data_IF_135664821581
#
_entry.id   IF_135664821581
#
_cell.length_a   1.000
_cell.length_b   1.000
_cell.length_c   1.000
_cell.angle_alpha   90.00
_cell.angle_beta   90.00
_cell.angle_gamma   90.00
#
_symmetry.space_group_name_H-M   'P 1'
#
loop_
_entity.id
_entity.type
_entity.pdbx_description
1 polymer ?
#
# COMPACT_ATOMS: atom_id res chain seq x y z
N UNK A 1 -14.87 -9.10 -11.21
CA UNK A 1 -14.41 -9.97 -10.93
C UNK A 1 -13.10 -9.42 -9.92
N UNK A 2 -13.22 -10.00 -8.55
CA UNK A 2 -12.13 -9.07 -7.60
C UNK A 2 -11.08 -8.91 -7.89
N UNK A 3 -10.47 -7.94 -7.91
CA UNK A 3 -9.07 -7.82 -8.33
C UNK A 3 -8.29 -8.20 -6.93
N UNK A 4 -7.50 -9.36 -7.26
CA UNK A 4 -7.27 -10.23 -6.11
C UNK A 4 -6.07 -9.84 -5.74
N UNK A 5 -6.36 -9.65 -4.36
CA UNK A 5 -5.02 -9.61 -3.27
C UNK A 5 -3.79 -11.23 -4.10
N UNK A 6 -2.85 -10.39 -3.50
CA UNK A 6 -1.97 -11.61 -3.13
C UNK A 6 -1.91 -12.80 -2.65
N UNK A 7 -1.84 -14.06 -3.66
CA UNK A 7 -2.51 -14.99 -2.78
C UNK A 7 -1.86 -15.72 -1.58
N UNK A 8 -1.83 -16.48 -0.83
CA UNK A 8 -0.94 -17.07 0.51
C UNK A 8 -0.23 -18.09 -0.15
N UNK A 9 -0.03 -19.14 0.91
CA UNK A 9 0.57 -20.49 0.72
C UNK A 9 -0.73 -21.48 0.90
N UNK A 10 -0.93 -22.69 -0.24
CA UNK A 10 -2.28 -23.34 0.00
C UNK A 10 -1.72 -24.48 1.06
N UNK A 11 -2.69 -25.18 2.36
CA UNK A 11 -2.55 -25.42 3.19
C UNK A 11 -1.43 -26.80 3.01
N UNK A 12 -1.91 -27.17 2.25
CA UNK A 12 -1.04 -28.75 1.98
C UNK A 12 0.65 -28.11 1.58
N UNK A 13 0.81 -27.21 1.10
CA UNK A 13 2.35 -26.77 0.62
C UNK A 13 3.36 -26.54 1.60
N UNK A 14 4.32 -26.91 1.72
CA UNK A 14 5.66 -26.43 2.98
C UNK A 14 6.36 -25.34 2.06
N UNK A 15 6.39 -24.04 2.49
CA UNK A 15 7.38 -22.99 2.36
C UNK A 15 8.78 -23.54 2.17
N UNK A 16 9.59 -23.09 1.42
CA UNK A 16 10.86 -23.50 0.91
C UNK A 16 11.50 -21.90 0.51
N UNK A 17 11.04 -21.14 1.46
CA UNK A 17 11.82 -19.34 1.31
C UNK A 17 12.77 -19.38 1.70
N UNK A 18 13.69 -18.91 0.70
CA UNK A 18 15.05 -17.85 1.01
C UNK A 18 15.37 -16.87 0.32
N UNK A 19 16.40 -16.08 1.49
CA UNK A 19 16.66 -14.87 0.62
C UNK A 19 17.47 -15.22 -0.25
N UNK A 20 18.30 -15.91 -0.40
CA UNK A 20 19.58 -16.76 -1.34
C UNK A 20 19.28 -15.52 -3.02
N UNK A 21 20.27 -14.80 -3.10
CA UNK A 21 20.08 -14.40 -4.59
C UNK A 21 18.67 -13.98 -5.33
N UNK A 22 17.77 -13.75 -4.27
CA UNK A 22 16.48 -13.24 -4.43
C UNK A 22 16.09 -12.54 -5.75
N UNK A 23 17.63 -11.10 -5.98
CA UNK A 23 17.39 -10.19 -6.92
C UNK A 23 17.77 -10.76 -8.08
N UNK A 24 18.89 -11.77 -8.14
CA UNK A 24 19.05 -12.64 -9.26
C UNK A 24 18.16 -13.29 -10.02
N UNK A 25 17.71 -14.31 -8.83
CA UNK A 25 16.32 -15.40 -9.57
C UNK A 25 14.78 -14.22 -9.63
N UNK A 26 14.78 -13.01 -9.39
CA UNK A 26 13.58 -12.67 -9.51
C UNK A 26 13.71 -11.24 -10.16
N UNK A 27 14.37 -11.39 -10.85
CA UNK A 27 14.89 -9.68 -11.37
C UNK A 27 13.81 -8.90 -11.79
N UNK A 28 12.74 -9.43 -13.10
CA UNK A 28 11.93 -8.53 -13.05
C UNK A 28 10.63 -8.21 -12.32
N UNK A 29 10.49 -9.34 -11.20
CA UNK A 29 9.78 -8.46 -10.04
C UNK A 29 10.27 -7.71 -8.80
N UNK A 30 11.61 -7.70 -9.41
CA UNK A 30 12.30 -6.38 -8.04
C UNK A 30 12.11 -5.11 -9.17
N UNK A 31 12.04 -5.05 -10.05
CA UNK A 31 12.23 -4.13 -11.37
C UNK A 31 10.52 -2.98 -11.17
N UNK A 32 9.86 -4.73 -11.10
CA UNK A 32 8.22 -4.34 -11.33
C UNK A 32 8.21 -3.20 -9.72
N UNK A 33 8.49 -4.62 -8.62
CA UNK A 33 8.44 -3.55 -6.76
C UNK A 33 8.83 -2.02 -7.20
N UNK A 34 10.56 -1.86 -7.71
CA UNK A 34 10.76 -0.45 -8.08
C UNK A 34 9.79 0.16 -8.61
N UNK A 35 9.23 0.19 -9.76
CA UNK A 35 8.11 0.85 -10.44
C UNK A 35 7.12 1.25 -9.78
N UNK A 36 6.07 0.29 -8.41
CA UNK A 36 5.70 0.56 -7.62
C UNK A 36 5.69 1.06 -6.82
N UNK A 37 6.85 1.29 -6.34
CA UNK A 37 7.43 2.28 -5.09
C UNK A 37 7.53 3.87 -6.12
N UNK A 38 8.05 3.57 -7.20
CA UNK A 38 7.96 4.59 -7.73
C UNK A 38 6.78 5.87 -7.96
N UNK A 39 5.48 5.06 -8.31
CA UNK A 39 4.63 5.73 -8.79
C UNK A 39 3.86 5.90 -7.49
N UNK A 40 4.08 5.16 -5.98
CA UNK A 40 3.30 5.58 -5.05
C UNK A 40 3.96 6.83 -4.39
N UNK A 41 5.18 7.40 -4.54
CA UNK A 41 5.99 8.70 -4.95
C UNK A 41 5.21 9.76 -4.46
N UNK A 42 4.98 9.55 -6.37
CA UNK A 42 3.43 10.59 -6.66
C UNK A 42 2.86 10.55 -5.90
N UNK A 43 2.00 9.86 -5.38
CA UNK A 43 0.92 9.84 -4.51
C UNK A 43 1.12 10.53 -3.37
N UNK A 44 2.48 10.56 -2.52
CA UNK A 44 2.92 10.51 -1.46
C UNK A 44 3.09 12.43 -1.62
N UNK A 45 3.32 12.87 -2.80
CA UNK A 45 3.56 14.20 -3.36
C UNK A 45 1.59 15.07 -3.53
N UNK A 46 1.66 14.52 -4.22
CA UNK A 46 0.04 14.77 -4.70
C UNK A 46 -0.76 14.98 -3.55
N UNK A 47 -0.76 14.57 -2.26
CA UNK A 47 -1.39 14.76 -0.78
C UNK A 47 -0.35 15.62 -0.36
N UNK A 48 0.36 16.04 -0.14
CA UNK A 48 1.45 17.08 0.15
C UNK A 48 0.97 18.69 -0.50
N UNK A 49 0.75 18.27 -1.68
CA UNK A 49 0.16 19.40 -2.92
C UNK A 49 -1.44 20.09 -2.40
N UNK A 50 -1.85 19.04 -2.36
CA UNK A 50 -3.35 18.82 -2.05
C UNK A 50 -3.83 19.78 -0.50
N UNK A 51 -3.19 18.93 0.42
CA UNK A 51 -2.83 19.92 1.34
C UNK A 51 -2.53 21.25 1.42
N UNK A 52 -1.59 21.81 0.97
CA UNK A 52 -0.86 23.15 0.61
C UNK A 52 -2.16 24.01 -0.10
N UNK A 53 -2.38 23.78 -1.26
CA UNK A 53 -3.75 23.76 -1.98
C UNK A 53 -4.94 24.33 -0.96
N UNK A 54 -5.48 23.19 -0.18
CA UNK A 54 -6.28 23.63 1.24
C UNK A 54 -6.05 24.87 1.59
N UNK A 55 -4.87 24.20 2.59
CA UNK A 55 -4.53 25.69 3.38
C UNK A 55 -4.91 27.37 3.13
N UNK A 56 -4.75 27.44 1.90
CA UNK A 56 -4.37 28.76 1.34
C UNK A 56 -3.77 29.71 1.66
N UNK A 57 -3.68 31.15 1.29
CA UNK A 57 -3.25 32.60 1.15
C UNK A 57 -1.83 32.60 0.77
N UNK A 58 -0.88 31.83 1.21
CA UNK A 58 0.65 31.57 1.72
C UNK A 58 1.02 30.18 1.70
N UNK A 59 1.67 29.53 0.44
CA UNK A 59 2.12 28.20 0.76
C UNK A 59 3.08 27.72 1.58
N UNK A 60 4.00 28.70 1.95
CA UNK A 60 5.13 28.79 2.87
C UNK A 60 5.08 28.10 4.33
N UNK A 61 4.22 28.78 5.01
CA UNK A 61 3.43 28.49 6.56
C UNK A 61 2.78 26.96 6.10
N UNK A 62 2.14 26.63 5.33
CA UNK A 62 1.75 25.36 4.82
C UNK A 62 2.51 24.60 4.77
N UNK A 63 3.58 24.61 3.84
CA UNK A 63 4.84 23.70 4.00
C UNK A 63 5.72 23.36 4.61
N UNK A 64 5.69 24.36 5.13
CA UNK A 64 6.83 24.70 7.28
C UNK A 64 5.80 23.38 8.01
N UNK A 65 4.35 23.48 8.15
CA UNK A 65 3.59 22.89 8.78
C UNK A 65 3.67 20.97 8.15
N UNK A 66 3.56 21.25 7.22
CA UNK A 66 3.11 19.79 6.15
C UNK A 66 4.79 18.94 6.60
N UNK A 67 5.90 19.63 6.50
CA UNK A 67 7.10 18.86 6.54
C UNK A 67 7.61 18.69 7.84
N UNK A 68 6.84 18.59 9.01
CA UNK A 68 6.78 18.38 10.63
C UNK A 68 5.68 17.25 10.17
N UNK A 69 5.09 16.57 8.99
CA UNK A 69 4.07 15.62 9.48
C UNK A 69 5.49 14.40 9.28
N UNK A 70 5.50 13.45 10.05
CA UNK A 70 6.33 12.21 9.74
C UNK A 70 5.35 11.11 9.29
N UNK A 71 5.33 11.23 7.80
CA UNK A 71 4.79 9.91 7.01
C UNK A 71 3.33 9.98 6.48
N UNK A 72 3.03 8.79 5.84
CA UNK A 72 1.86 9.08 5.01
C UNK A 72 0.41 9.49 5.65
N UNK A 73 0.66 8.61 7.50
CA UNK A 73 -0.45 8.28 8.00
C UNK A 73 -0.66 9.73 8.73
N UNK A 74 -0.07 10.22 9.08
CA UNK A 74 -0.37 11.64 9.53
C UNK A 74 -0.34 12.82 8.92
N UNK A 75 0.02 12.63 7.74
CA UNK A 75 -0.39 13.49 6.80
C UNK A 75 -2.03 13.21 5.75
N UNK A 76 -1.87 12.18 5.82
CA UNK A 76 -3.53 11.59 5.57
C UNK A 76 -4.38 12.29 6.48
N UNK A 77 -4.04 11.91 7.45
CA UNK A 77 -5.02 12.73 8.97
C UNK A 77 -4.98 13.77 8.99
N UNK A 78 -3.85 15.21 8.92
CA UNK A 78 -4.20 16.32 8.34
C UNK A 78 -4.52 16.55 7.65
N UNK A 79 -4.58 16.18 6.16
CA UNK A 79 -5.91 16.30 5.06
C UNK A 79 -7.19 16.47 5.40
N UNK A 80 -7.39 14.83 6.01
CA UNK A 80 -8.82 15.03 6.50
C UNK A 80 -9.51 15.63 7.78
N UNK A 81 -8.39 16.29 8.19
CA UNK A 81 -8.72 17.55 9.36
C UNK A 81 -9.15 18.74 8.89
N UNK A 82 -8.14 19.14 7.72
CA UNK A 82 -7.99 20.23 6.94
C UNK A 82 -9.06 20.31 6.12
N UNK A 83 -9.95 19.23 5.27
CA UNK A 83 -10.85 19.27 4.35
C UNK A 83 -12.33 19.11 5.12
N UNK A 84 -12.18 19.26 6.55
CA UNK A 84 -13.76 18.93 7.50
C UNK A 84 -13.65 20.82 7.75
N UNK A 85 -12.79 21.09 7.74
CA UNK A 85 -12.81 22.87 8.04
C UNK A 85 -12.93 23.23 6.92
N UNK A 86 -12.58 22.77 5.84
CA UNK A 86 -12.00 24.06 4.53
C UNK A 86 -13.22 23.47 3.32
N UNK A 87 -14.01 22.20 3.05
CA UNK A 87 -14.69 21.51 1.91
C UNK A 87 -15.94 21.80 2.51
N UNK A 88 -16.43 21.98 1.37
CA UNK A 88 -18.03 21.61 1.29
C UNK A 88 -18.43 20.43 1.52
N UNK A 89 -19.99 20.08 2.25
CA UNK A 89 -19.96 18.56 2.66
C UNK A 89 -19.81 17.50 1.70
N UNK A 90 -20.02 17.79 0.38
CA UNK A 90 -20.23 17.20 -0.76
C UNK A 90 -18.37 17.05 -1.01
N UNK A 91 -17.98 17.81 -1.29
CA UNK A 91 -16.34 18.03 -1.36
C UNK A 91 -15.52 17.23 -0.47
N UNK A 92 -16.27 17.58 1.06
CA UNK A 92 -15.56 16.49 2.41
C UNK A 92 -15.37 14.43 1.79
N UNK A 93 -16.76 14.59 1.55
CA UNK A 93 -17.26 13.25 1.47
C UNK A 93 -16.70 12.55 -0.09
N UNK A 94 -16.10 13.24 -1.10
CA UNK A 94 -15.02 13.33 -2.41
C UNK A 94 -14.27 12.88 -1.60
N UNK A 95 -13.35 13.98 -0.67
CA UNK A 95 -12.01 13.29 -0.62
C UNK A 95 -11.86 12.42 0.31
N UNK A 96 -12.73 11.79 1.03
CA UNK A 96 -12.74 10.52 2.05
C UNK A 96 -12.30 9.38 1.47
N UNK A 97 -13.52 9.23 0.07
CA UNK A 97 -13.44 8.65 -1.11
C UNK A 97 -11.89 8.50 -1.49
N UNK A 98 -11.47 9.47 -1.71
CA UNK A 98 -9.77 9.65 -2.71
C UNK A 98 -9.30 8.71 -1.87
N UNK A 99 -9.23 9.20 -0.46
CA UNK A 99 -8.16 8.95 0.65
C UNK A 99 -8.33 7.27 0.52
N UNK A 100 -9.54 6.29 0.72
CA UNK A 100 -9.74 5.29 0.50
C UNK A 100 -8.78 4.55 -0.82
N UNK A 101 -8.98 5.27 -1.95
CA UNK A 101 -8.06 4.40 -2.79
C UNK A 101 -6.46 5.05 -2.44
N UNK A 102 -5.86 6.28 -2.30
CA UNK A 102 -4.47 6.53 -1.25
C UNK A 102 -4.24 5.15 -0.60
N UNK A 103 -5.21 5.08 0.60
CA UNK A 103 -5.09 3.90 1.08
C UNK A 103 -4.94 2.89 0.70
N UNK A 104 -5.15 2.54 -0.53
CA UNK A 104 -5.04 0.12 -1.32
C UNK A 104 -3.89 1.07 -1.69
N UNK A 105 -3.39 2.27 -2.45
CA UNK A 105 -1.90 2.02 -3.06
C UNK A 105 -0.93 2.08 -1.89
N UNK A 106 -1.21 2.95 -0.55
CA UNK A 106 -0.30 2.57 0.44
C UNK A 106 0.03 1.34 0.60
N UNK A 107 -1.32 0.53 1.27
CA UNK A 107 -0.92 -0.89 1.43
C UNK A 107 0.14 -2.26 1.04
N UNK A 108 -0.42 -1.63 -0.58
CA UNK A 108 0.33 -2.13 -1.59
C UNK A 108 1.86 -1.62 -1.13
N UNK A 109 2.23 -0.57 -1.68
CA UNK A 109 3.40 -0.11 -0.93
C UNK A 109 4.07 -0.81 0.08
N UNK A 110 3.48 -0.54 1.03
CA UNK A 110 3.80 -1.02 2.45
C UNK A 110 4.34 -2.52 2.91
N UNK A 111 3.52 -3.48 2.02
CA UNK A 111 4.04 -4.62 1.48
C UNK A 111 5.10 -4.64 0.75
N UNK A 112 5.50 -4.38 -0.62
CA UNK A 112 6.47 -4.22 -1.28
C UNK A 112 8.01 -3.56 -0.22
N UNK A 113 7.73 -2.38 0.35
CA UNK A 113 8.64 -1.83 1.35
C UNK A 113 9.60 -2.53 2.33
N UNK A 114 8.59 -2.72 3.34
CA UNK A 114 8.75 -3.62 4.27
C UNK A 114 8.70 -4.54 4.49
N UNK A 115 8.76 -5.87 4.09
CA UNK A 115 8.36 -7.04 3.93
C UNK A 115 9.86 -7.51 3.63
N UNK A 116 9.88 -8.95 3.92
CA UNK A 116 11.43 -9.79 3.37
C UNK A 116 10.89 -10.03 1.88
N UNK A 117 12.14 -10.44 0.63
CA UNK A 117 10.91 -10.83 -0.44
C UNK A 117 12.48 -11.58 -0.32
N UNK A 118 11.41 -12.98 -0.83
CA UNK A 118 12.30 -14.25 -0.79
C UNK A 118 11.45 -15.18 -1.80
N UNK A 119 12.80 -15.82 -2.13
CA UNK A 119 12.17 -16.96 -3.48
C UNK A 119 12.13 -18.06 -2.88
N UNK A 120 11.06 -18.58 -3.82
CA UNK A 120 10.92 -20.49 -3.14
C UNK A 120 10.77 -20.96 -4.80
N UNK A 121 11.60 -22.08 -4.96
CA UNK A 121 11.58 -22.75 -6.22
C UNK A 121 10.47 -23.49 -6.62
N UNK A 122 9.75 -23.68 -5.65
CA UNK A 122 8.28 -24.01 -6.27
C UNK A 122 7.30 -22.95 -6.70
N UNK A 123 8.04 -21.81 -6.28
CA UNK A 123 6.87 -20.96 -7.20
C UNK A 123 8.16 -20.15 -7.68
N UNK A 124 8.75 -20.17 -9.32
CA UNK A 124 9.68 -19.74 -10.06
C UNK A 124 9.28 -18.11 -10.67
N UNK A 125 7.64 -17.86 -10.87
CA UNK A 125 7.28 -17.18 -11.41
C UNK A 125 6.91 -15.80 -10.18
N UNK A 126 7.18 -15.86 -9.19
CA UNK A 126 6.78 -15.49 -8.21
C UNK A 126 7.69 -14.92 -6.82
N UNK A 127 7.64 -13.81 -6.66
CA UNK A 127 8.69 -13.57 -5.65
C UNK A 127 7.51 -13.47 -4.12
N UNK A 128 8.16 -14.04 -2.72
CA UNK A 128 7.63 -14.26 -1.73
C UNK A 128 7.97 -13.25 -0.90
N UNK A 129 6.87 -12.35 -0.17
CA UNK A 129 6.75 -11.05 0.42
C UNK A 129 6.05 -11.64 1.90
N UNK A 130 7.41 -11.44 2.67
CA UNK A 130 7.12 -12.09 4.45
C UNK A 130 7.05 -10.89 4.94
N UNK A 131 5.98 -11.52 6.54
CA UNK A 131 5.63 -9.96 6.84
C UNK A 131 7.47 -10.36 7.87
N UNK A 132 8.32 -9.29 8.04
CA UNK A 132 9.04 -9.39 9.11
C UNK A 132 9.01 -9.66 10.54
N UNK A 133 7.64 -9.10 10.84
CA UNK A 133 7.22 -9.39 12.72
C UNK A 133 6.85 -10.89 12.68
N UNK A 134 5.88 -11.20 11.70
CA UNK A 134 5.82 -13.34 11.66
C UNK A 134 6.94 -13.89 12.09
N UNK A 135 8.34 -13.09 10.99
CA UNK A 135 9.55 -14.15 11.60
C UNK A 135 10.04 -14.12 13.14
N UNK A 136 10.01 -12.62 13.44
CA UNK A 136 10.44 -12.75 14.93
C UNK A 136 9.36 -13.40 15.75
N UNK A 137 8.16 -13.68 15.68
CA UNK A 137 7.35 -14.40 16.54
C UNK A 137 7.60 -15.76 16.32
N UNK A 138 7.54 -16.37 15.74
CA UNK A 138 8.08 -17.41 15.13
C UNK A 138 9.64 -17.90 15.43
N UNK A 139 11.04 -16.93 15.30
CA UNK A 139 11.68 -17.90 16.06
C UNK A 139 11.67 -17.65 17.55
N UNK A 140 10.85 -16.85 18.13
CA UNK A 140 10.22 -17.26 19.41
C UNK A 140 9.66 -18.18 19.83
N UNK A 141 8.44 -18.48 19.01
CA UNK A 141 7.74 -19.92 19.65
C UNK A 141 8.54 -21.23 18.97
N UNK A 142 9.53 -21.28 18.04
CA UNK A 142 10.50 -22.37 18.27
C UNK A 142 11.44 -22.65 18.92
N UNK A 143 11.74 -21.81 20.00
CA UNK A 143 12.94 -21.46 21.02
C UNK A 143 12.00 -22.10 22.25
N UNK A 144 10.53 -21.64 22.49
CA UNK A 144 9.43 -22.01 23.36
C UNK A 144 9.43 -23.64 23.16
N UNK A 145 8.82 -24.37 22.03
CA UNK A 145 9.13 -25.48 21.43
C UNK A 145 9.91 -26.88 21.74
N UNK A 146 11.59 -25.59 21.81
CA UNK A 146 12.61 -26.86 21.82
C UNK A 146 12.60 -26.73 23.39
N UNK A 147 12.25 -25.76 24.21
CA UNK A 147 12.48 -25.77 25.78
C UNK A 147 11.46 -26.76 26.46
N UNK A 148 10.91 -26.80 25.98
CA UNK A 148 9.47 -28.05 26.04
C UNK A 148 9.53 -29.40 26.10
N UNK A 149 10.57 -29.55 25.53
CA UNK A 149 11.51 -30.94 24.78
C UNK A 149 11.50 -31.36 23.31
N UNK A 150 11.50 -32.50 23.16
CA UNK A 150 11.58 -32.96 21.30
C UNK A 150 10.52 -32.24 20.75
N UNK A 151 10.83 -31.82 19.82
CA UNK A 151 10.01 -31.67 18.80
C UNK A 151 9.02 -32.41 17.89
N UNK A 152 7.94 -31.91 17.95
CA UNK A 152 6.81 -32.99 17.97
C UNK A 152 6.04 -32.77 16.56
N UNK A 153 5.63 -33.54 15.42
CA UNK A 153 4.98 -33.34 14.49
C UNK A 153 3.80 -32.11 14.65
N UNK A 154 2.96 -32.62 15.36
CA UNK A 154 2.06 -31.29 15.37
C UNK A 154 2.67 -29.97 15.99
N UNK A 155 3.88 -29.93 17.01
CA UNK A 155 3.96 -28.93 17.35
C UNK A 155 5.14 -28.05 15.64
N UNK A 156 5.52 -28.81 14.95
CA UNK A 156 6.42 -28.65 13.35
C UNK A 156 4.97 -28.15 12.75
N UNK A 157 4.01 -28.89 12.33
CA UNK A 157 3.13 -28.06 11.67
C UNK A 157 2.54 -27.31 12.11
N UNK A 158 2.61 -26.95 13.57
CA UNK A 158 1.99 -25.38 14.01
C UNK A 158 2.96 -24.23 13.46
N UNK A 159 4.15 -24.70 13.46
CA UNK A 159 5.22 -23.16 12.79
C UNK A 159 5.34 -23.52 11.13
N UNK A 160 4.83 -24.45 10.38
CA UNK A 160 4.73 -24.57 9.14
C UNK A 160 3.41 -23.57 8.67
N UNK A 161 1.92 -23.81 9.69
CA UNK A 161 0.99 -22.96 9.20
C UNK A 161 1.40 -21.64 9.65
N UNK A 162 1.92 -21.36 10.82
CA UNK A 162 2.24 -19.69 10.57
C UNK A 162 3.04 -19.03 9.85
N UNK A 163 4.09 -19.55 9.50
CA UNK A 163 4.76 -19.35 7.99
C UNK A 163 3.69 -19.25 6.47
N UNK A 164 3.09 -20.27 6.88
CA UNK A 164 2.27 -20.17 5.14
C UNK A 164 1.51 -18.66 5.37
N UNK A 165 0.89 -18.16 6.58
CA UNK A 165 -0.24 -17.25 7.24
C UNK A 165 0.95 -16.36 7.11
N UNK A 166 2.30 -15.92 6.92
CA UNK A 166 3.12 -14.81 6.67
C UNK A 166 3.61 -14.30 5.90
N UNK A 167 3.16 -15.36 4.83
CA UNK A 167 4.20 -15.56 3.41
C UNK A 167 3.07 -15.09 2.72
N UNK A 168 2.76 -13.86 1.80
CA UNK A 168 2.30 -13.46 0.27
C UNK A 168 3.24 -14.25 -0.70
N UNK A 169 2.59 -14.24 -1.86
CA UNK A 169 2.96 -15.07 -3.14
C UNK A 169 2.63 -13.88 -4.00
N UNK A 170 3.90 -13.02 -4.42
CA UNK A 170 3.51 -11.79 -5.28
C UNK A 170 3.80 -12.09 -6.89
N UNK A 171 2.88 -12.40 -7.82
CA UNK A 171 3.45 -12.59 -9.18
C UNK A 171 3.09 -11.43 -9.91
N UNK A 172 3.73 -10.88 -11.32
CA UNK A 172 3.61 -9.48 -12.15
C UNK A 172 2.57 -8.94 -12.01
N UNK A 173 1.59 -9.79 -12.04
CA UNK A 173 0.21 -9.09 -11.71
C UNK A 173 -0.18 -8.74 -10.48
N UNK A 174 0.33 -9.00 -9.81
CA UNK A 174 0.15 -8.06 -8.70
C UNK A 174 0.83 -6.53 -7.94
N UNK A 175 2.22 -6.88 -8.76
CA UNK A 175 2.90 -5.48 -8.50
C UNK A 175 1.86 -4.29 -9.66
N UNK A 176 1.41 -4.83 -11.27
CA UNK A 176 0.98 -4.06 -11.84
C UNK A 176 -0.71 -3.67 -10.89
N UNK A 177 -0.99 -4.27 -10.29
CA UNK A 177 -2.11 -4.02 -9.44
C UNK A 177 -1.60 -2.68 -8.25
N UNK A 178 -0.61 -2.77 -7.95
CA UNK A 178 0.35 -1.77 -6.94
C UNK A 178 -0.23 -0.39 -7.55
N UNK A 179 1.04 -0.77 -8.75
CA UNK A 179 0.73 0.29 -9.97
C UNK A 179 -0.63 1.20 -10.14
N UNK A 180 -1.35 0.30 -10.57
CA UNK A 180 -2.91 0.87 -11.12
C UNK A 180 -3.21 1.86 -9.87
N UNK A 181 -3.55 0.88 -8.68
CA UNK A 181 -3.98 1.45 -7.84
C UNK A 181 -2.83 2.94 -7.18
N UNK A 182 -1.57 3.21 -7.60
CA UNK A 182 -1.01 4.35 -7.25
C UNK A 182 -1.93 5.17 -8.23
N UNK A 183 -1.17 4.63 -9.71
CA UNK A 183 -2.01 5.83 -10.68
C UNK A 183 -3.54 6.41 -10.79
N UNK A 184 -4.24 5.11 -10.25
CA UNK A 184 -6.10 5.60 -9.74
C UNK A 184 -6.01 6.68 -8.56
N UNK A 185 -5.04 6.43 -7.88
CA UNK A 185 -4.72 7.80 -6.42
C UNK A 185 -3.91 9.07 -6.81
N UNK A 186 -3.27 9.06 -7.75
CA UNK A 186 -2.83 10.13 -8.21
C UNK A 186 -3.47 11.16 -8.64
N UNK A 187 -4.40 10.43 -10.18
CA UNK A 187 -5.25 10.82 -10.90
C UNK A 187 -6.43 11.09 -10.44
N UNK A 188 -7.06 10.84 -9.32
CA UNK A 188 -8.04 11.51 -7.77
C UNK A 188 -7.49 12.22 -7.41
N UNK A 189 -6.53 12.51 -7.18
CA UNK A 189 -5.73 13.34 -5.71
C UNK A 189 -5.99 15.12 -6.97
N UNK A 190 -5.15 14.54 -8.44
CA UNK A 190 -4.90 15.90 -9.04
C UNK A 190 -6.35 16.38 -9.76
N UNK A 191 -7.41 15.44 -10.17
CA UNK A 191 -8.46 15.97 -10.44
C UNK A 191 -9.65 16.76 -9.38
N UNK A 192 -9.17 16.63 -8.40
CA UNK A 192 -9.79 17.30 -7.14
C UNK A 192 -9.40 18.17 -6.69
N UNK A 193 -8.44 18.15 -6.84
CA UNK A 193 -6.83 19.67 -6.74
C UNK A 193 -7.96 21.04 -8.07
N UNK A 194 -7.99 20.00 -9.41
CA UNK A 194 -8.42 21.18 -10.47
C UNK A 194 -9.61 21.21 -9.92
N UNK A 195 -10.87 20.66 -9.24
CA UNK A 195 -12.27 20.49 -8.93
C UNK A 195 -11.90 22.03 -7.83
N UNK A 196 -10.99 21.96 -6.71
CA UNK A 196 -10.87 23.04 -5.87
C UNK A 196 -10.04 24.26 -6.74
N UNK A 197 -9.72 24.25 -7.70
CA UNK A 197 -9.34 25.44 -8.23
C UNK A 197 -10.43 26.34 -9.01
N UNK A 198 -11.34 25.17 -9.73
CA UNK A 198 -12.73 26.04 -10.64
C UNK A 198 -13.24 26.22 -9.70
N UNK A 199 -13.68 26.30 -8.38
CA UNK A 199 -14.85 26.45 -7.23
C UNK A 199 -15.75 26.06 -8.06
N UNK A 200 -16.85 27.38 -7.79
CA UNK A 200 -18.26 27.37 -8.19
C UNK A 200 -18.83 27.26 -9.71
N UNK A 201 -18.36 27.23 -10.81
CA UNK A 201 -18.06 27.28 -12.12
C UNK A 201 -18.73 25.89 -12.79
N UNK A 202 -19.86 25.93 -13.58
CA UNK A 202 -20.14 24.58 -14.33
C UNK A 202 -18.98 23.74 -14.78
N UNK A 203 -17.99 24.25 -14.99
CA UNK A 203 -16.87 23.03 -15.38
C UNK A 203 -16.28 22.33 -13.80
N UNK A 204 -16.34 22.90 -13.08
CA UNK A 204 -16.16 21.98 -11.85
C UNK A 204 -17.44 21.27 -11.56
N UNK A 205 -18.90 21.38 -11.59
CA UNK A 205 -19.38 20.16 -11.21
C UNK A 205 -19.42 19.10 -12.64
N UNK A 206 -19.37 19.75 -13.44
CA UNK A 206 -18.79 18.68 -14.66
C UNK A 206 -17.59 17.86 -14.02
N UNK A 207 -16.13 18.33 -14.01
CA UNK A 207 -15.08 17.23 -13.05
C UNK A 207 -15.51 16.62 -11.82
N UNK A 208 -15.94 17.04 -10.85
CA UNK A 208 -16.91 16.50 -9.70
C UNK A 208 -17.78 15.00 -10.11
N UNK A 209 -19.10 14.92 -10.95
CA UNK A 209 -19.33 13.76 -11.65
C UNK A 209 -18.22 12.63 -12.40
N UNK A 210 -17.04 13.54 -13.03
CA UNK A 210 -16.31 12.46 -13.93
C UNK A 210 -15.61 11.83 -12.79
N UNK A 211 -14.47 12.68 -11.78
CA UNK A 211 -13.82 11.94 -10.69
C UNK A 211 -14.92 11.30 -10.05
N UNK A 212 -16.10 11.19 -9.39
CA UNK A 212 -17.11 10.17 -8.98
C UNK A 212 -17.67 8.85 -9.50
N UNK A 213 -17.89 9.16 -10.97
CA UNK A 213 -17.44 7.87 -11.56
C UNK A 213 -15.97 7.00 -12.12
N UNK A 214 -15.05 8.15 -12.09
CA UNK A 214 -14.01 7.48 -11.75
C UNK A 214 -13.38 6.54 -10.57
N UNK A 215 -14.06 7.25 -9.44
CA UNK A 215 -13.72 6.43 -8.10
C UNK A 215 -14.96 5.17 -7.73
N UNK A 216 -16.01 4.93 -8.73
CA UNK A 216 -16.93 4.31 -8.65
C UNK A 216 -16.68 2.43 -9.50
N UNK A 217 -15.96 2.90 -10.40
CA UNK A 217 -15.20 1.52 -11.31
C UNK A 217 -13.82 0.97 -10.35
#
# INVERSE_FOLDING_TARGET
MGEGMPSFYPADVSPQVSNDQVVVKRLLHFAAGMEALAEHSLVDAQVSNLLTQMLGADPKPAIAMYETLNGARAEARALKAVGKETLSPGDNALLARIMTVCKTSSDHRDAIAHRLWMADDQYPDAVVLVDPKSLWRMSSKVGEIKAKGPVTDASARSVQDDIRAACQIWRMDDFDLAKRAASKAVISLIAFGEVLSLGDIPAASQKRSQLDAHLST
#
